data_IF_422060330159
#
_entry.id   IF_422060330159
#
_cell.length_a   1.000
_cell.length_b   1.000
_cell.length_c   1.000
_cell.angle_alpha   90.00
_cell.angle_beta   90.00
_cell.angle_gamma   90.00
#
_symmetry.space_group_name_H-M   'P 1'
#
loop_
_entity.id
_entity.type
_entity.pdbx_description
1 polymer ?
#
# COMPACT_ATOMS: atom_id res chain seq x y z
N UNK A 1 -3.46 -34.31 -18.34
CA UNK A 1 -4.24 -32.92 -18.98
C UNK A 1 -3.95 -31.91 -17.95
N UNK A 2 -3.04 -31.40 -18.79
CA UNK A 2 -3.31 -29.64 -17.88
C UNK A 2 -4.26 -28.63 -17.89
N UNK A 3 -4.98 -28.78 -16.53
CA UNK A 3 -6.15 -27.69 -16.60
C UNK A 3 -5.56 -26.13 -16.55
N UNK A 4 -6.06 -25.57 -18.04
CA UNK A 4 -5.77 -24.19 -18.03
C UNK A 4 -6.16 -23.01 -17.10
N UNK A 5 -5.00 -23.01 -16.39
CA UNK A 5 -5.37 -21.59 -15.14
C UNK A 5 -5.61 -20.74 -15.87
N UNK A 6 -6.91 -19.88 -15.54
CA UNK A 6 -7.66 -18.39 -16.44
C UNK A 6 -6.81 -17.61 -15.77
N UNK A 7 -5.88 -16.49 -16.80
CA UNK A 7 -6.00 -15.44 -16.12
C UNK A 7 -6.09 -14.72 -14.65
N UNK A 8 -7.58 -14.79 -14.28
CA UNK A 8 -8.25 -14.51 -13.65
C UNK A 8 -8.10 -15.49 -12.00
N UNK A 9 -7.83 -16.84 -11.93
CA UNK A 9 -7.20 -17.51 -10.90
C UNK A 9 -5.63 -16.47 -10.59
N UNK A 10 -5.06 -16.47 -11.17
CA UNK A 10 -3.54 -15.54 -10.72
C UNK A 10 -4.39 -14.27 -10.40
N UNK A 11 -4.85 -13.28 -10.97
CA UNK A 11 -5.37 -11.73 -10.94
C UNK A 11 -6.05 -12.25 -9.57
N UNK A 12 -6.92 -13.36 -8.83
CA UNK A 12 -8.23 -12.65 -7.26
C UNK A 12 -7.23 -12.74 -6.53
N UNK A 13 -6.16 -13.56 -6.00
CA UNK A 13 -5.35 -13.48 -4.96
C UNK A 13 -4.69 -12.03 -4.83
N UNK A 14 -4.08 -11.86 -6.03
CA UNK A 14 -3.18 -10.51 -5.73
C UNK A 14 -4.12 -9.06 -5.76
N UNK A 15 -5.93 -9.55 -6.36
CA UNK A 15 -6.59 -8.40 -6.40
C UNK A 15 -6.96 -8.48 -4.72
N UNK A 16 -7.15 -9.39 -3.75
CA UNK A 16 -7.89 -9.63 -2.58
C UNK A 16 -7.05 -9.39 -1.96
N UNK A 17 -5.39 -9.30 -2.28
CA UNK A 17 -4.85 -8.27 -1.01
C UNK A 17 -4.27 -7.15 -1.36
N UNK A 18 -4.31 -6.56 -2.46
CA UNK A 18 -4.11 -4.85 -2.86
C UNK A 18 -5.59 -4.83 -2.49
N UNK A 19 -7.05 -5.13 -2.40
CA UNK A 19 -7.86 -4.49 -2.62
C UNK A 19 -8.25 -4.53 -0.77
N UNK A 20 -8.03 -5.68 0.00
CA UNK A 20 -8.37 -5.57 1.36
C UNK A 20 -6.99 -4.78 2.29
N UNK A 21 -6.22 -4.14 1.41
CA UNK A 21 -5.41 -3.19 2.04
C UNK A 21 -5.96 -1.37 1.80
N UNK A 22 -6.45 -1.23 0.42
CA UNK A 22 -7.12 -0.35 -0.06
C UNK A 22 -8.46 -0.35 0.83
N UNK A 23 -9.50 -1.44 0.84
CA UNK A 23 -10.70 -1.27 1.75
C UNK A 23 -9.81 -0.63 3.48
N UNK A 24 -9.30 -1.55 3.71
CA UNK A 24 -8.31 -1.14 5.41
C UNK A 24 -7.90 1.11 5.32
N UNK A 25 -7.37 0.83 4.66
CA UNK A 25 -6.81 2.39 4.02
C UNK A 25 -8.02 3.44 3.87
N UNK A 26 -9.27 3.13 3.31
CA UNK A 26 -10.10 3.77 3.31
C UNK A 26 -11.65 3.95 4.72
N UNK A 27 -10.94 3.05 5.35
CA UNK A 27 -11.44 3.10 6.71
C UNK A 27 -10.45 3.55 7.40
N UNK A 28 -9.73 3.65 7.43
CA UNK A 28 -8.34 4.44 8.21
C UNK A 28 -8.59 6.03 7.79
N UNK A 29 -8.60 6.24 6.63
CA UNK A 29 -8.61 8.08 6.75
C UNK A 29 -9.21 8.82 7.07
N UNK A 30 -10.68 8.22 7.24
CA UNK A 30 -12.12 9.05 8.16
C UNK A 30 -11.56 9.07 10.06
N UNK A 31 -11.13 7.86 9.91
CA UNK A 31 -10.02 7.69 11.30
C UNK A 31 -8.99 8.95 11.97
N UNK A 32 -8.47 8.68 10.89
CA UNK A 32 -7.19 9.85 10.99
C UNK A 32 -7.72 11.61 10.87
N UNK A 33 -8.95 11.80 10.09
CA UNK A 33 -9.39 13.24 10.24
C UNK A 33 -9.97 13.29 11.33
N UNK A 34 -10.75 12.55 11.86
CA UNK A 34 -11.14 12.69 13.26
C UNK A 34 -10.13 12.82 14.50
N UNK A 35 -9.10 12.03 14.56
CA UNK A 35 -8.29 12.22 15.63
C UNK A 35 -7.76 13.40 15.35
N UNK A 36 -7.21 13.78 14.25
CA UNK A 36 -5.94 14.98 14.10
C UNK A 36 -7.15 16.53 13.96
N UNK A 37 -8.44 16.46 13.49
CA UNK A 37 -9.03 17.11 13.85
C UNK A 37 -9.62 17.43 15.33
N UNK A 38 -9.56 16.54 16.03
CA UNK A 38 -9.60 16.87 17.78
C UNK A 38 -8.71 17.25 17.97
N UNK A 39 -7.73 16.81 17.90
CA UNK A 39 -6.24 17.26 18.50
C UNK A 39 -5.53 19.18 18.22
N UNK A 40 -6.19 19.46 16.73
CA UNK A 40 -6.01 20.78 16.56
C UNK A 40 -6.90 21.55 16.56
N UNK A 41 -8.01 21.51 17.05
CA UNK A 41 -9.61 22.26 16.89
C UNK A 41 -9.79 22.50 15.23
N UNK A 42 -9.92 21.78 14.07
CA UNK A 42 -10.20 22.13 12.81
C UNK A 42 -10.61 20.47 12.13
N UNK A 43 -11.63 20.28 11.31
CA UNK A 43 -11.86 19.61 10.49
C UNK A 43 -10.83 19.60 8.94
N UNK A 44 -9.99 21.20 8.58
CA UNK A 44 -9.57 21.49 7.67
C UNK A 44 -7.89 21.03 7.45
N UNK A 45 -7.82 21.14 9.55
CA UNK A 45 -6.43 20.52 9.41
C UNK A 45 -6.88 18.93 9.62
N UNK A 46 -7.50 18.17 10.13
CA UNK A 46 -7.39 17.00 10.43
C UNK A 46 -7.38 16.35 8.55
N UNK A 47 -8.02 17.19 7.46
CA UNK A 47 -8.30 16.66 6.57
C UNK A 47 -7.08 16.80 5.54
N UNK A 48 -6.04 17.89 6.01
CA UNK A 48 -5.20 18.21 4.43
C UNK A 48 -4.03 16.89 5.34
N UNK A 49 -3.78 16.95 6.34
CA UNK A 49 -3.03 15.82 6.97
C UNK A 49 -3.38 14.88 7.17
N UNK A 50 -4.52 14.35 7.55
CA UNK A 50 -4.48 12.84 6.93
C UNK A 50 -4.56 12.19 5.56
N UNK A 51 -4.67 13.21 4.60
CA UNK A 51 -4.36 13.42 3.25
C UNK A 51 -2.73 13.10 3.16
N UNK A 52 -1.92 13.93 3.56
CA UNK A 52 -0.62 14.20 3.50
C UNK A 52 -0.25 12.66 3.99
N UNK A 53 -0.88 12.31 4.51
CA UNK A 53 0.17 10.75 5.26
C UNK A 53 -0.63 9.30 4.85
N UNK A 54 -1.32 9.83 4.04
CA UNK A 54 -2.20 8.89 3.57
C UNK A 54 -1.36 8.42 1.79
N UNK A 55 -0.95 10.28 1.37
CA UNK A 55 -0.12 10.30 -0.04
C UNK A 55 1.17 9.94 0.49
N UNK A 56 1.66 10.10 1.32
CA UNK A 56 2.90 9.95 1.52
C UNK A 56 3.11 8.16 1.67
N UNK A 57 2.23 7.63 1.93
CA UNK A 57 2.54 6.09 2.51
C UNK A 57 1.90 5.35 1.30
N UNK A 58 1.04 6.26 0.16
CA UNK A 58 1.27 5.97 -1.18
C UNK A 58 2.56 6.03 -2.07
N UNK A 59 2.66 6.91 -2.27
CA UNK A 59 3.99 6.96 -3.17
C UNK A 59 5.47 6.53 -2.01
N UNK A 60 5.83 6.45 -1.13
CA UNK A 60 6.70 5.25 -0.39
C UNK A 60 6.21 4.31 -0.55
N UNK A 61 5.24 3.28 -0.48
CA UNK A 61 4.81 2.11 -1.26
C UNK A 61 4.85 1.81 -2.78
N UNK A 62 5.08 3.27 -4.10
CA UNK A 62 4.68 2.95 -5.21
C UNK A 62 6.32 3.00 -5.38
N UNK A 63 7.47 3.73 -4.95
CA UNK A 63 8.68 4.11 -4.87
C UNK A 63 9.60 2.69 -4.59
N UNK A 64 9.12 2.23 -3.54
CA UNK A 64 9.70 0.61 -2.77
C UNK A 64 9.12 -0.44 -3.60
N UNK A 65 7.93 -0.17 -4.64
CA UNK A 65 7.73 -1.26 -5.40
C UNK A 65 8.09 -1.46 -6.80
N UNK A 66 8.45 0.06 -7.21
CA UNK A 66 9.39 0.56 -8.34
C UNK A 66 10.45 0.15 -8.19
N UNK A 67 11.63 0.18 -6.80
CA UNK A 67 12.65 -0.21 -6.73
C UNK A 67 13.02 -1.72 -6.36
N UNK A 68 12.04 -2.36 -5.76
CA UNK A 68 11.59 -3.88 -6.26
C UNK A 68 11.50 -4.64 -7.54
N UNK A 69 11.34 -3.87 -8.37
CA UNK A 69 10.97 -4.38 -9.68
C UNK A 69 12.49 -4.29 -10.41
N UNK A 70 13.14 -2.76 -10.52
CA UNK A 70 14.35 -2.41 -10.69
C UNK A 70 15.25 -3.43 -10.06
N UNK A 71 16.09 -3.56 -8.66
CA UNK A 71 16.55 -3.92 -7.95
C UNK A 71 16.40 -5.40 -7.40
N UNK A 72 15.71 -6.16 -7.63
CA UNK A 72 15.11 -6.95 -7.10
C UNK A 72 16.03 -8.17 -7.55
N UNK A 73 16.04 -8.56 -8.63
CA UNK A 73 16.96 -10.02 -9.29
C UNK A 73 18.70 -9.48 -8.53
N UNK A 74 19.20 -8.50 -8.37
CA UNK A 74 20.11 -7.76 -8.21
C UNK A 74 20.43 -8.26 -6.72
N UNK A 75 19.59 -7.90 -5.79
CA UNK A 75 19.62 -8.12 -4.46
C UNK A 75 20.07 -9.89 -3.99
N UNK A 76 18.60 -10.58 -4.72
CA UNK A 76 19.01 -12.10 -4.60
C UNK A 76 19.86 -12.70 -5.38
N UNK A 77 20.60 -12.19 -6.36
CA UNK A 77 21.61 -12.51 -6.98
C UNK A 77 22.84 -12.31 -5.89
N UNK A 78 22.70 -11.19 -5.24
CA UNK A 78 24.10 -11.08 -4.04
C UNK A 78 23.88 -11.54 -2.96
N UNK A 79 22.20 -11.70 -2.28
CA UNK A 79 22.06 -12.49 -1.08
C UNK A 79 22.29 -14.50 -1.78
N UNK A 80 22.50 -14.98 -2.54
CA UNK A 80 23.21 -16.29 -3.15
C UNK A 80 24.83 -16.17 -2.97
N UNK A 81 25.30 -15.01 -3.28
CA UNK A 81 27.05 -15.30 -3.24
C UNK A 81 27.20 -14.88 -1.89
N UNK A 82 26.44 -14.06 -1.34
CA UNK A 82 27.13 -13.13 0.08
C UNK A 82 26.50 -14.73 1.66
N UNK A 83 26.03 -15.60 1.15
CA UNK A 83 25.72 -16.27 2.13
C UNK A 83 24.49 -15.75 2.92
N UNK A 84 24.21 -14.79 3.02
CA UNK A 84 23.34 -13.83 3.69
C UNK A 84 21.97 -14.41 4.32
N UNK A 85 21.39 -15.24 5.47
CA UNK A 85 20.46 -15.32 6.19
C UNK A 85 19.39 -14.29 6.12
N UNK A 86 18.07 -14.99 4.96
CA UNK A 86 17.55 -14.01 4.50
C UNK A 86 16.35 -14.22 3.62
N UNK A 87 15.33 -14.68 3.83
CA UNK A 87 14.26 -15.59 2.86
C UNK A 87 13.29 -14.17 2.31
N UNK A 88 13.89 -13.09 2.10
CA UNK A 88 13.65 -11.77 1.48
C UNK A 88 13.37 -12.69 -0.09
N UNK A 89 12.53 -12.13 -0.96
CA UNK A 89 12.40 -12.19 -2.00
C UNK A 89 11.57 -10.83 -2.75
N UNK A 90 12.25 -11.03 -4.10
CA UNK A 90 11.53 -9.40 -4.86
C UNK A 90 9.69 -9.89 -4.83
N UNK A 91 9.19 -10.98 -5.15
CA UNK A 91 8.25 -11.15 -4.98
C UNK A 91 7.60 -10.41 -3.94
N UNK A 92 8.02 -11.14 -2.17
CA UNK A 92 7.53 -10.91 -1.31
C UNK A 92 7.27 -9.43 -0.92
N UNK A 93 8.86 -8.58 -1.31
CA UNK A 93 8.72 -7.00 -1.68
C UNK A 93 7.89 -6.31 -2.26
N UNK A 94 7.47 -6.75 -3.34
CA UNK A 94 6.52 -6.37 -4.04
C UNK A 94 5.27 -6.31 -3.86
N UNK A 95 4.83 -7.56 -3.37
CA UNK A 95 3.67 -7.90 -2.40
C UNK A 95 3.65 -6.91 -0.79
N UNK A 96 4.47 -6.85 -0.28
CA UNK A 96 4.40 -6.05 0.69
C UNK A 96 4.10 -4.88 0.27
N UNK A 97 4.96 -3.94 -0.85
CA UNK A 97 4.96 -2.71 -0.87
C UNK A 97 3.59 -2.42 -1.78
N UNK A 98 3.11 -3.32 -2.73
CA UNK A 98 1.54 -2.82 -3.06
C UNK A 98 0.62 -3.04 -2.01
N UNK A 99 0.62 -3.90 -1.21
CA UNK A 99 -0.26 -3.25 0.41
C UNK A 99 -0.06 -1.91 0.96
N UNK A 100 1.23 -1.81 0.85
CA UNK A 100 1.77 0.17 1.25
C UNK A 100 0.49 0.82 0.60
N UNK A 101 0.96 0.72 -0.96
CA UNK A 101 0.61 1.64 -1.69
C UNK A 101 -0.66 1.85 -2.06
N UNK A 102 -1.71 0.11 -1.82
CA UNK A 102 -3.05 0.15 -1.97
C UNK A 102 -3.62 0.88 -0.72
N UNK A 103 -3.37 0.45 0.96
CA UNK A 103 -3.43 1.29 1.88
C UNK A 103 -3.56 3.01 1.77
N UNK A 104 -2.32 3.35 1.34
CA UNK A 104 -2.10 5.23 1.21
C UNK A 104 -3.09 5.10 0.46
N UNK A 105 -3.25 4.82 -1.31
CA UNK A 105 -4.07 4.96 -1.87
C UNK A 105 -5.56 4.92 -1.42
N UNK A 106 -5.69 3.93 -0.54
CA UNK A 106 -7.48 3.74 -0.05
C UNK A 106 -7.62 5.43 1.19
N UNK A 107 -6.67 5.41 1.86
CA UNK A 107 -6.87 6.58 2.69
C UNK A 107 -6.79 7.76 2.23
N UNK A 108 -6.39 8.20 1.16
CA UNK A 108 -6.44 9.40 0.38
C UNK A 108 -7.98 9.38 -0.35
N UNK A 109 -8.93 7.90 -0.92
CA UNK A 109 -10.11 7.98 -1.23
C UNK A 109 -10.76 8.26 0.29
N UNK A 110 -10.73 7.43 1.46
CA UNK A 110 -11.61 7.83 2.62
C UNK A 110 -11.61 9.47 2.99
N UNK A 111 -10.54 9.60 3.03
CA UNK A 111 -10.25 11.42 3.80
C UNK A 111 -10.78 12.67 2.86
N UNK A 112 -10.93 11.78 1.21
CA UNK A 112 -11.61 12.72 0.26
C UNK A 112 -13.17 12.42 0.18
N UNK A 113 -13.38 11.53 0.76
CA UNK A 113 -14.86 11.53 1.16
C UNK A 113 -15.57 11.36 1.76
N UNK A 114 -14.82 11.92 3.28
CA UNK A 114 -15.20 12.06 4.11
C UNK A 114 -15.20 14.38 3.98
N UNK A 115 -13.70 14.54 3.43
CA UNK A 115 -14.11 15.82 3.09
C UNK A 115 -14.89 16.64 2.47
N UNK A 116 -15.68 15.56 1.40
CA UNK A 116 -16.91 16.26 0.90
C UNK A 116 -18.02 16.18 1.56
N UNK A 117 -18.04 15.66 2.87
CA UNK A 117 -18.93 15.75 3.66
C UNK A 117 -19.51 16.60 4.80
N UNK A 118 -18.34 16.80 4.60
CA UNK A 118 -17.74 18.20 5.81
C UNK A 118 -17.64 19.75 5.36
#
# INVERSE_FOLDING_TARGET
>A
MAVGRTATDWARPRARIVGSALATGALAGPIAVAVLALYAEGTLFGTRKAFALGALAFGFGLLGWSGSVLAGRGVEAMQRHLDAAGDWTEADSRRAMARVTGFGFGAMLGVSATAALL
#
